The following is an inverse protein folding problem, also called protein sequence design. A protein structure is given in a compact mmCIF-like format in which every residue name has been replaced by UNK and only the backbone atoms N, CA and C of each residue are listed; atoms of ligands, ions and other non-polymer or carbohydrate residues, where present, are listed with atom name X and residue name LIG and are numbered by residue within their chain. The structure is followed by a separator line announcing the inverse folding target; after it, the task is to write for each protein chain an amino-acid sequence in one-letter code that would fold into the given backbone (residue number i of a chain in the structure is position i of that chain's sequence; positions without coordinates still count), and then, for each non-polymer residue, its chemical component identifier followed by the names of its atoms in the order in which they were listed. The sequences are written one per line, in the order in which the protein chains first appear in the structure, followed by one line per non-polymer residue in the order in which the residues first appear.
data_IF_333451949635
#
_entry.id   IF_333451949635
#
_cell.length_a   1.000
_cell.length_b   1.000
_cell.length_c   1.000
_cell.angle_alpha   90.00
_cell.angle_beta   90.00
_cell.angle_gamma   90.00
#
_symmetry.space_group_name_H-M   'P 1'
#
loop_
_entity.id
_entity.type
_entity.pdbx_description
1 polymer ?
#
# COMPACT_ATOMS: atom_id res chain seq x y z
N UNK A 1 -1.57 -17.77 5.29
CA UNK A 1 -2.52 -16.98 5.45
C UNK A 1 -3.48 -17.61 6.88
N UNK A 2 -3.83 -17.27 7.91
CA UNK A 2 -4.36 -17.23 9.32
C UNK A 2 -5.53 -18.96 9.05
N UNK A 3 -6.39 -18.52 7.88
CA UNK A 3 -7.25 -19.89 8.03
C UNK A 3 -7.27 -19.81 6.67
N UNK A 4 -5.93 -20.08 5.60
CA UNK A 4 -5.78 -20.97 4.97
C UNK A 4 -5.24 -22.19 5.08
N UNK A 5 -4.73 -23.27 3.84
CA UNK A 5 -4.35 -24.61 3.77
C UNK A 5 -2.77 -24.43 4.21
N UNK A 6 -2.39 -23.07 3.74
CA UNK A 6 -0.83 -23.28 4.03
C UNK A 6 -0.31 -21.61 4.71
N UNK A 7 -0.28 -21.64 6.04
CA UNK A 7 0.37 -20.53 6.54
C UNK A 7 1.82 -20.88 6.68
N UNK A 8 2.32 -19.68 6.41
CA UNK A 8 3.62 -19.85 6.70
C UNK A 8 4.37 -19.48 7.99
N UNK A 9 4.98 -19.84 8.85
CA UNK A 9 5.73 -19.24 10.09
C UNK A 9 6.72 -19.19 9.65
N UNK A 10 7.68 -18.56 10.87
CA UNK A 10 8.79 -18.44 11.06
C UNK A 10 10.06 -19.17 11.95
N UNK A 11 11.13 -19.29 12.30
CA UNK A 11 11.89 -19.95 13.35
C UNK A 11 11.26 -19.26 14.70
N UNK A 12 10.42 -18.16 15.07
CA UNK A 12 10.30 -17.35 16.64
C UNK A 12 8.77 -17.79 16.39
N UNK A 13 7.73 -18.32 15.69
CA UNK A 13 6.43 -18.91 15.52
C UNK A 13 5.79 -17.58 14.60
N UNK A 14 6.22 -16.51 14.05
CA UNK A 14 5.75 -15.24 13.31
C UNK A 14 5.01 -15.55 12.54
N UNK A 15 3.56 -15.14 12.35
CA UNK A 15 3.09 -15.62 10.58
C UNK A 15 3.85 -14.35 9.76
N UNK A 16 4.21 -14.98 8.14
CA UNK A 16 5.08 -14.24 7.26
C UNK A 16 4.09 -14.34 6.48
N UNK A 17 2.93 -12.87 6.60
CA UNK A 17 2.34 -12.83 5.38
C UNK A 17 3.61 -11.70 3.88
N UNK A 18 4.70 -11.38 4.75
CA UNK A 18 5.43 -10.24 3.98
C UNK A 18 6.75 -11.92 3.28
N UNK A 19 6.09 -12.76 2.70
CA UNK A 19 7.09 -13.67 2.50
C UNK A 19 7.34 -13.45 0.88
N UNK A 20 6.29 -12.66 0.26
CA UNK A 20 6.49 -12.45 -1.26
C UNK A 20 6.99 -11.46 -1.73
N UNK A 21 7.48 -10.50 -0.35
CA UNK A 21 8.09 -9.04 -0.53
C UNK A 21 9.56 -9.52 -0.32
N UNK A 22 9.88 -10.28 0.64
CA UNK A 22 10.85 -10.48 0.69
C UNK A 22 11.80 -12.02 -0.42
N UNK A 23 10.53 -12.23 -1.12
CA UNK A 23 11.59 -13.51 -2.07
C UNK A 23 12.96 -12.87 -2.45
N UNK A 24 13.75 -13.61 -2.67
CA UNK A 24 15.13 -13.06 -3.12
C UNK A 24 14.94 -12.48 -4.51
N UNK A 25 14.68 -12.81 -5.19
CA UNK A 25 14.31 -12.46 -6.66
C UNK A 25 13.39 -11.01 -6.45
N UNK A 26 12.64 -10.46 -5.87
CA UNK A 26 12.14 -9.47 -6.03
C UNK A 26 12.85 -8.60 -4.82
N UNK A 27 13.78 -8.63 -4.05
CA UNK A 27 14.39 -7.64 -3.17
C UNK A 27 15.58 -7.28 -4.24
N UNK A 28 16.71 -8.54 -5.01
CA UNK A 28 17.20 -7.88 -5.53
C UNK A 28 17.23 -7.05 -6.79
N UNK A 29 15.79 -7.40 -7.25
CA UNK A 29 15.09 -6.38 -8.05
C UNK A 29 15.07 -5.00 -7.82
N UNK A 30 14.53 -5.10 -6.63
CA UNK A 30 14.72 -3.75 -5.87
C UNK A 30 15.73 -3.06 -5.62
N UNK A 31 16.78 -3.80 -4.83
CA UNK A 31 18.16 -3.09 -4.38
C UNK A 31 18.94 -2.57 -5.80
N UNK A 32 18.95 -3.73 -7.08
CA UNK A 32 19.25 -3.09 -8.23
C UNK A 32 18.51 -1.37 -8.84
N UNK A 33 17.27 -1.34 -8.68
CA UNK A 33 16.25 -0.20 -8.73
C UNK A 33 17.08 0.91 -8.10
N UNK A 34 16.94 0.50 -6.90
CA UNK A 34 17.15 1.69 -5.81
C UNK A 34 18.45 2.16 -6.14
N UNK A 35 19.37 1.67 -6.35
CA UNK A 35 20.51 2.29 -6.86
C UNK A 35 20.81 3.91 -8.21
N UNK A 36 19.31 3.12 -9.20
CA UNK A 36 19.46 4.20 -10.49
C UNK A 36 18.47 5.63 -9.93
N UNK A 37 17.99 5.55 -8.95
CA UNK A 37 16.87 6.76 -8.38
C UNK A 37 17.41 7.86 -8.53
N UNK A 38 17.26 8.68 -8.81
CA UNK A 38 17.75 10.17 -9.12
C UNK A 38 16.55 11.21 -8.95
N UNK A 39 16.93 12.06 -8.31
CA UNK A 39 15.80 13.33 -8.23
C UNK A 39 15.10 13.36 -9.83
N UNK A 40 15.90 13.34 -10.79
CA UNK A 40 15.28 14.22 -12.32
C UNK A 40 14.45 12.75 -12.28
N UNK A 41 14.46 11.43 -12.19
CA UNK A 41 13.93 9.92 -12.28
C UNK A 41 12.77 9.53 -11.46
N UNK A 42 12.73 10.44 -10.22
CA UNK A 42 11.96 9.57 -9.30
C UNK A 42 10.39 9.81 -9.07
N UNK A 43 9.98 10.72 -10.28
CA UNK A 43 8.31 10.66 -10.42
C UNK A 43 8.20 9.62 -11.65
N UNK A 44 9.16 9.18 -12.49
CA UNK A 44 8.91 8.14 -13.68
C UNK A 44 8.26 6.41 -13.40
N UNK A 45 8.04 6.08 -14.56
CA UNK A 45 7.65 4.72 -13.96
C UNK A 45 8.71 3.33 -13.61
N UNK A 46 9.92 4.24 -13.22
CA UNK A 46 11.24 3.52 -12.38
C UNK A 46 10.96 3.29 -10.96
N UNK A 47 9.97 4.15 -10.25
CA UNK A 47 9.17 4.35 -9.13
C UNK A 47 7.85 3.86 -9.34
N UNK A 48 6.90 3.22 -8.03
CA UNK A 48 5.59 3.14 -7.49
C UNK A 48 5.29 4.64 -6.90
N UNK A 49 5.94 5.86 -7.18
CA UNK A 49 5.42 6.77 -6.29
C UNK A 49 3.93 7.61 -7.14
N UNK A 50 3.25 7.63 -8.18
CA UNK A 50 2.32 7.82 -8.05
C UNK A 50 1.33 6.77 -7.71
N UNK A 51 1.12 5.42 -7.65
CA UNK A 51 0.43 4.19 -6.98
C UNK A 51 0.56 4.78 -5.81
N UNK A 52 1.75 5.37 -4.91
CA UNK A 52 1.89 5.65 -3.63
C UNK A 52 0.91 6.90 -2.80
N UNK A 53 1.07 7.76 -3.90
CA UNK A 53 0.42 9.18 -3.77
C UNK A 53 -0.78 8.83 -3.49
N UNK A 54 -1.55 7.83 -4.86
CA UNK A 54 -3.25 7.58 -4.70
C UNK A 54 -3.11 7.19 -3.50
N UNK A 55 -2.31 5.84 -2.82
CA UNK A 55 -2.74 4.88 -2.20
C UNK A 55 -2.88 6.22 -0.94
N UNK A 56 -2.25 6.71 -0.71
CA UNK A 56 -1.66 7.83 0.35
C UNK A 56 -3.11 8.98 0.78
N UNK A 57 -3.81 8.84 -0.81
CA UNK A 57 -4.95 10.11 -0.60
C UNK A 57 -6.06 9.19 -0.13
N UNK A 58 -6.01 8.11 -0.38
CA UNK A 58 -7.10 6.96 -0.10
C UNK A 58 -7.16 6.77 1.13
N UNK A 59 -6.27 6.59 2.09
CA UNK A 59 -5.88 6.50 3.22
C UNK A 59 -7.22 7.93 3.74
N UNK A 60 -7.16 8.94 3.57
CA UNK A 60 -7.63 9.93 3.95
C UNK A 60 -8.96 10.66 3.61
N UNK A 61 -9.48 9.60 2.38
CA UNK A 61 -10.73 9.39 1.94
C UNK A 61 -10.82 10.37 0.74
N UNK A 62 -10.06 10.91 0.41
CA UNK A 62 -9.34 11.26 -1.41
C UNK A 62 -9.29 10.50 -2.15
N UNK A 63 -9.31 10.67 -3.89
CA UNK A 63 -8.96 9.71 -4.90
C UNK A 63 -9.66 8.35 -4.58
N UNK A 64 -10.95 8.05 -4.23
CA UNK A 64 -11.38 6.88 -3.87
C UNK A 64 -12.23 6.84 -5.41
N UNK A 65 -11.50 5.58 -5.98
CA UNK A 65 -12.50 4.75 -7.04
C UNK A 65 -14.10 4.61 -6.92
N UNK A 66 -14.88 5.10 -7.54
CA UNK A 66 -15.97 4.85 -7.84
C UNK A 66 -17.21 6.29 -6.46
N UNK A 67 -16.10 7.02 -5.67
CA UNK A 67 -16.55 7.85 -4.75
C UNK A 67 -17.50 9.15 -6.00
N UNK A 68 -18.80 8.90 -5.26
CA UNK A 68 -20.13 9.93 -5.90
C UNK A 68 -19.84 11.14 -4.80
N UNK A 69 -19.61 12.38 -5.29
CA UNK A 69 -19.88 13.48 -4.25
C UNK A 69 -21.56 13.29 -3.79
N UNK A 70 -21.60 13.54 -2.70
CA UNK A 70 -22.91 13.87 -1.97
C UNK A 70 -22.51 15.09 -0.95
N UNK A 71 -23.74 16.41 -0.91
CA UNK A 71 -23.41 17.18 -0.19
C UNK A 71 -24.00 16.49 1.90
N UNK A 72 -22.94 16.43 2.40
CA UNK A 72 -22.85 16.64 3.68
C UNK A 72 -23.03 17.79 4.48
N UNK A 73 -24.03 17.98 5.57
CA UNK A 73 -23.30 18.98 6.96
C UNK A 73 -22.40 18.30 8.02
N UNK A 74 -21.96 19.43 8.47
CA UNK A 74 -20.94 19.05 9.79
C UNK A 74 -21.87 18.36 10.73
N UNK A 75 -22.80 18.50 11.00
CA UNK A 75 -24.47 18.24 11.92
C UNK A 75 -24.62 16.61 11.65
N UNK A 76 -24.82 16.21 10.16
CA UNK A 76 -24.89 14.88 9.95
C UNK A 76 -23.55 14.17 10.44
N UNK A 77 -22.91 14.51 10.03
CA UNK A 77 -21.15 13.72 10.32
C UNK A 77 -21.14 13.67 12.04
N UNK A 78 -21.51 14.69 12.43
CA UNK A 78 -21.53 14.11 14.11
C UNK A 78 -22.34 13.40 14.82
N UNK A 79 -23.16 13.17 14.02
CA UNK A 79 -24.98 12.30 14.33
C UNK A 79 -24.41 10.76 14.12
N UNK A 80 -23.47 10.47 13.23
CA UNK A 80 -22.74 9.17 12.80
C UNK A 80 -22.30 8.66 13.85
N UNK A 81 -23.04 7.34 14.32
CA UNK A 81 -22.54 5.90 15.22
C UNK A 81 -21.25 5.48 14.96
N UNK A 82 -20.09 5.11 15.63
CA UNK A 82 -19.20 4.12 14.98
C UNK A 82 -19.57 2.88 14.79
#
# INVERSE_FOLDING_TARGET
MLYGDKPEYDEQGRLRPDNWELDPQTQAATEALINTITAENFNTPVTGYDTFIKEFNVNSGFDVDGYQAESVTLEELIALKP
#
